data_IF_145317585564
#
_entry.id   IF_145317585564
#
_cell.length_a   1.000
_cell.length_b   1.000
_cell.length_c   1.000
_cell.angle_alpha   90.00
_cell.angle_beta   90.00
_cell.angle_gamma   90.00
#
_symmetry.space_group_name_H-M   'P 1'
#
loop_
_entity.id
_entity.type
_entity.pdbx_description
1 polymer ?
#
# COMPACT_ATOMS: atom_id res chain seq x y z
N UNK A 1 -11.76 -16.73 -0.68
CA UNK A 1 -12.66 -17.54 -0.55
C UNK A 1 -14.03 -17.50 0.74
N UNK A 2 -14.74 -18.37 0.57
CA UNK A 2 -15.62 -18.69 1.81
C UNK A 2 -15.07 -19.63 2.39
N UNK A 3 -14.88 -19.35 3.81
CA UNK A 3 -15.00 -20.68 4.67
C UNK A 3 -15.67 -20.77 6.05
N UNK A 4 -16.57 -21.98 6.02
CA UNK A 4 -17.38 -21.44 6.72
C UNK A 4 -18.55 -20.52 7.13
N UNK A 5 -18.36 -20.03 6.11
CA UNK A 5 -19.15 -18.47 5.91
C UNK A 5 -19.01 -17.28 6.49
N UNK A 6 -17.40 -17.29 6.65
CA UNK A 6 -16.29 -16.29 7.06
C UNK A 6 -15.24 -16.07 5.47
N UNK A 7 -14.70 -15.23 5.77
CA UNK A 7 -14.08 -14.71 4.46
C UNK A 7 -12.35 -14.72 4.91
N UNK A 8 -11.86 -15.32 3.82
CA UNK A 8 -10.65 -16.02 3.99
C UNK A 8 -9.90 -15.30 2.70
N UNK A 9 -8.49 -15.13 3.04
CA UNK A 9 -7.63 -14.90 1.83
C UNK A 9 -6.93 -15.92 1.31
N UNK A 10 -7.13 -16.30 0.04
CA UNK A 10 -6.71 -17.45 -1.03
C UNK A 10 -5.45 -17.23 -1.61
N UNK A 11 -5.18 -15.61 -1.55
CA UNK A 11 -3.96 -15.29 -2.65
C UNK A 11 -2.93 -16.68 -1.93
N UNK A 12 -2.11 -17.10 -2.84
CA UNK A 12 -0.61 -17.72 -2.62
C UNK A 12 -0.26 -16.81 -1.66
N UNK A 13 0.85 -17.49 -0.68
CA UNK A 13 2.01 -17.40 0.36
C UNK A 13 2.90 -16.39 -1.44
N UNK A 14 3.22 -15.37 -1.00
CA UNK A 14 4.29 -14.30 -1.78
C UNK A 14 5.46 -15.17 -1.11
N UNK A 15 5.80 -15.68 0.03
CA UNK A 15 6.80 -16.13 0.83
C UNK A 15 6.71 -17.73 0.50
N UNK A 16 8.09 -18.24 0.28
CA UNK A 16 7.54 -19.72 0.47
C UNK A 16 9.13 -20.18 1.42
N UNK A 17 9.61 -21.35 1.89
CA UNK A 17 10.48 -21.50 2.88
C UNK A 17 11.87 -21.36 2.31
N UNK A 18 12.02 -21.11 1.22
CA UNK A 18 13.35 -20.49 0.04
C UNK A 18 13.56 -18.72 0.35
N UNK A 19 12.59 -18.26 0.79
CA UNK A 19 12.66 -16.64 1.02
C UNK A 19 12.39 -16.02 2.22
N UNK A 20 12.98 -15.07 3.09
CA UNK A 20 12.61 -14.32 3.77
C UNK A 20 12.39 -13.25 3.52
N UNK A 21 11.41 -12.43 4.45
CA UNK A 21 10.90 -11.49 4.17
C UNK A 21 11.95 -10.45 5.25
N UNK A 22 12.45 -9.45 4.63
CA UNK A 22 13.34 -8.60 5.57
C UNK A 22 12.44 -7.24 5.51
N UNK A 23 12.10 -6.92 6.53
CA UNK A 23 11.31 -5.06 6.87
C UNK A 23 11.57 -4.45 6.34
N UNK A 24 10.97 -2.93 6.29
CA UNK A 24 12.15 -1.82 5.75
C UNK A 24 12.91 -1.24 7.36
N UNK A 25 12.28 -1.71 8.89
CA UNK A 25 12.60 -1.80 9.81
C UNK A 25 14.44 -2.12 9.98
N UNK A 26 14.49 -2.97 9.08
CA UNK A 26 15.66 -3.79 9.63
C UNK A 26 16.55 -3.00 8.19
N UNK A 27 16.05 -3.21 6.81
CA UNK A 27 16.93 -2.31 6.05
C UNK A 27 17.63 -0.91 6.58
N UNK A 28 16.50 -0.12 6.65
CA UNK A 28 17.15 0.89 6.95
C UNK A 28 17.95 1.13 8.49
N UNK A 29 18.79 0.13 8.63
CA UNK A 29 19.34 0.07 10.00
C UNK A 29 20.86 -0.71 9.28
N UNK A 30 20.95 -0.58 8.08
CA UNK A 30 22.05 -1.28 7.54
C UNK A 30 23.15 0.07 7.41
N UNK A 31 22.50 1.59 7.31
CA UNK A 31 23.63 2.34 7.93
C UNK A 31 22.42 3.53 8.92
N UNK A 32 23.92 4.70 10.06
CA UNK A 32 22.85 5.59 10.65
C UNK A 32 22.12 6.40 9.43
N UNK A 33 21.17 6.79 9.19
CA UNK A 33 20.29 8.01 9.02
C UNK A 33 21.39 9.55 9.39
N UNK A 34 21.68 9.97 8.25
CA UNK A 34 21.73 11.48 8.24
C UNK A 34 20.74 12.76 8.58
N UNK A 35 21.06 13.13 9.67
CA UNK A 35 20.05 14.74 9.69
C UNK A 35 19.37 15.15 8.77
N UNK A 36 19.95 15.38 7.64
CA UNK A 36 19.40 16.15 6.33
C UNK A 36 18.71 15.12 5.20
N UNK A 37 18.77 13.72 5.63
CA UNK A 37 18.24 12.91 4.53
C UNK A 37 16.47 12.57 5.28
N UNK A 38 15.64 12.66 4.56
CA UNK A 38 14.53 12.21 4.57
C UNK A 38 14.57 10.41 4.94
N UNK A 39 13.60 10.16 5.26
CA UNK A 39 13.33 8.68 5.91
C UNK A 39 13.21 8.04 4.52
N UNK A 40 12.16 8.63 3.47
CA UNK A 40 12.02 8.17 1.96
C UNK A 40 13.48 7.74 1.58
N UNK A 41 14.43 8.88 1.31
CA UNK A 41 16.08 8.27 0.64
C UNK A 41 16.32 7.68 1.50
N UNK A 42 16.26 7.81 2.92
CA UNK A 42 17.74 6.80 3.96
C UNK A 42 16.86 5.29 3.21
N UNK A 43 15.87 5.56 2.97
CA UNK A 43 15.21 4.05 2.97
C UNK A 43 15.73 3.31 1.17
N UNK A 44 15.63 4.18 0.13
CA UNK A 44 16.07 4.05 -1.12
C UNK A 44 18.00 3.76 -0.79
N UNK A 45 18.25 4.70 -0.36
CA UNK A 45 19.79 4.32 0.02
C UNK A 45 20.57 4.02 0.94
N UNK A 46 19.46 3.08 1.50
CA UNK A 46 19.85 1.67 2.29
C UNK A 46 19.51 0.39 1.50
N UNK A 47 18.51 0.22 0.55
CA UNK A 47 18.27 -0.45 -0.45
C UNK A 47 19.24 -0.93 -1.55
N UNK A 48 19.94 0.44 -1.75
CA UNK A 48 20.96 0.66 -3.09
C UNK A 48 22.21 0.24 -2.74
N UNK A 49 22.43 0.44 -1.50
CA UNK A 49 23.58 -0.29 -0.61
C UNK A 49 23.64 -2.15 -0.42
N UNK A 50 22.44 -2.11 -0.31
CA UNK A 50 22.27 -3.94 -0.17
C UNK A 50 22.21 -4.60 -1.45
N UNK A 51 22.48 -3.76 -2.37
CA UNK A 51 21.95 -3.97 -3.72
C UNK A 51 20.10 -4.64 -4.13
N UNK A 52 19.36 -3.98 -3.44
CA UNK A 52 17.84 -4.78 -3.91
C UNK A 52 17.42 -4.09 -4.85
N UNK A 53 16.95 -5.20 -5.80
CA UNK A 53 16.66 -4.77 -7.37
C UNK A 53 15.09 -4.11 -6.93
N UNK A 54 14.65 -3.16 -8.09
CA UNK A 54 13.44 -3.15 -8.37
C UNK A 54 12.49 -2.29 -7.73
N UNK A 55 13.13 -2.00 -6.64
CA UNK A 55 13.11 -0.90 -5.54
C UNK A 55 12.07 0.21 -5.75
N UNK A 56 12.31 1.50 -6.38
CA UNK A 56 11.36 2.67 -6.68
C UNK A 56 10.30 2.15 -7.53
N UNK A 57 9.75 1.15 -8.32
CA UNK A 57 8.95 0.78 -8.82
C UNK A 57 7.85 0.11 -7.39
N UNK A 58 8.95 -0.93 -7.04
CA UNK A 58 7.64 -1.57 -5.85
C UNK A 58 7.54 -0.59 -5.05
N UNK A 59 8.06 0.76 -4.20
CA UNK A 59 7.42 2.01 -3.67
C UNK A 59 6.24 2.31 -4.03
N UNK A 60 6.03 3.15 -5.61
CA UNK A 60 5.42 3.57 -6.15
C UNK A 60 4.26 2.89 -6.16
N UNK A 61 4.17 1.84 -6.54
CA UNK A 61 3.33 1.06 -6.43
C UNK A 61 2.58 0.99 -5.07
N UNK A 62 3.40 0.37 -3.83
CA UNK A 62 2.55 0.76 -2.41
C UNK A 62 1.96 2.00 -2.22
N UNK A 63 2.71 3.21 -2.79
CA UNK A 63 2.27 4.68 -2.29
C UNK A 63 0.93 4.63 -2.68
N UNK A 64 0.69 4.42 -4.07
CA UNK A 64 -0.36 4.23 -5.20
C UNK A 64 -1.64 3.81 -4.53
N UNK A 65 -1.42 2.73 -4.27
CA UNK A 65 -2.00 1.84 -3.62
C UNK A 65 -2.49 2.16 -2.47
N UNK A 66 -1.71 2.23 -1.34
CA UNK A 66 -2.25 2.66 0.07
C UNK A 66 -3.08 4.29 0.02
N UNK A 67 -2.46 4.91 -1.05
CA UNK A 67 -3.44 6.07 -1.41
C UNK A 67 -4.77 5.99 -1.52
N UNK A 68 -5.07 5.03 -2.61
CA UNK A 68 -6.35 4.66 -3.02
C UNK A 68 -7.54 3.89 -2.01
N UNK A 69 -6.79 3.01 -1.09
CA UNK A 69 -6.96 2.49 0.07
C UNK A 69 -7.44 3.18 1.03
N UNK A 70 -6.47 4.27 1.48
CA UNK A 70 -6.46 4.81 2.40
C UNK A 70 -5.89 4.73 3.68
N UNK A 71 -4.57 3.54 3.73
CA UNK A 71 -4.04 3.10 4.70
C UNK A 71 -3.47 3.97 5.67
N UNK A 72 -3.79 3.32 6.88
CA UNK A 72 -3.20 4.32 7.86
C UNK A 72 -2.39 3.92 8.59
N UNK A 73 -1.88 2.45 8.43
CA UNK A 73 -0.63 2.05 9.23
C UNK A 73 0.52 1.08 8.40
N UNK A 74 0.47 1.99 6.94
CA UNK A 74 1.83 1.84 6.35
C UNK A 74 3.14 1.63 7.07
N UNK A 75 3.42 1.03 8.53
CA UNK A 75 4.88 1.28 9.06
C UNK A 75 6.12 0.34 8.40
N UNK A 76 7.35 0.73 8.68
CA UNK A 76 8.55 0.09 8.27
C UNK A 76 8.53 -1.00 8.58
N UNK A 77 7.43 -1.69 9.62
CA UNK A 77 7.39 -3.69 9.78
C UNK A 77 6.83 -4.10 8.59
N UNK A 78 5.65 -2.91 8.09
CA UNK A 78 4.60 -3.68 7.07
C UNK A 78 4.56 -3.28 5.54
N UNK A 79 6.16 -3.68 5.43
CA UNK A 79 6.72 -3.36 4.12
C UNK A 79 7.97 -3.89 4.15
N UNK A 80 8.78 -4.45 3.12
CA UNK A 80 10.23 -4.80 3.45
C UNK A 80 10.82 -5.30 1.55
N UNK A 81 11.98 -6.35 1.80
CA UNK A 81 12.12 -6.97 0.49
C UNK A 81 12.24 -8.24 1.06
N UNK A 82 12.13 -9.20 0.02
CA UNK A 82 12.23 -10.56 -0.24
C UNK A 82 14.11 -10.80 -0.72
N UNK A 83 14.34 -12.09 0.48
CA UNK A 83 15.79 -12.57 -0.09
C UNK A 83 15.43 -13.49 0.13
N UNK A 84 16.18 -14.60 -1.23
CA UNK A 84 16.41 -15.96 -0.84
C UNK A 84 17.36 -16.15 -0.19
N UNK A 85 16.71 -17.53 0.87
CA UNK A 85 17.53 -17.95 1.74
C UNK A 85 18.50 -18.47 1.96
N UNK A 86 18.67 -18.88 0.68
CA UNK A 86 19.84 -20.07 0.29
C UNK A 86 20.59 -19.54 -0.51
N UNK A 87 20.89 -19.08 -1.30
CA UNK A 87 22.03 -18.03 -1.75
C UNK A 87 22.11 -16.47 -1.23
N UNK A 88 21.45 -16.42 -0.38
CA UNK A 88 21.15 -14.37 0.26
C UNK A 88 21.09 -13.43 -0.76
N UNK A 89 20.43 -13.50 -1.85
CA UNK A 89 20.46 -13.04 -2.86
C UNK A 89 18.75 -12.14 -2.64
N UNK A 90 18.83 -10.37 -3.29
CA UNK A 90 17.52 -10.13 -3.15
C UNK A 90 16.73 -10.09 -4.25
N UNK A 91 15.46 -10.60 -4.23
CA UNK A 91 14.33 -10.50 -5.16
C UNK A 91 14.05 -9.36 -5.53
N UNK A 92 13.76 -8.16 -4.84
CA UNK A 92 13.39 -6.87 -4.50
C UNK A 92 12.73 -6.60 -3.56
N UNK A 93 11.56 -5.72 -3.57
CA UNK A 93 10.34 -5.12 -2.50
C UNK A 93 9.44 -6.17 -2.77
N UNK A 94 8.67 -6.79 -1.71
CA UNK A 94 7.78 -7.99 -1.22
C UNK A 94 6.58 -6.93 -2.07
N UNK A 95 5.59 -8.10 -2.36
CA UNK A 95 4.37 -7.30 -3.02
C UNK A 95 3.54 -6.69 -1.36
N UNK A 96 2.59 -5.96 -1.84
CA UNK A 96 2.01 -4.98 -0.71
C UNK A 96 0.97 -6.10 0.36
N UNK A 97 1.16 -6.34 1.56
CA UNK A 97 0.60 -6.84 2.74
C UNK A 97 -0.35 -6.31 3.51
N UNK A 98 -0.53 -7.02 4.68
CA UNK A 98 -1.33 -5.95 5.55
C UNK A 98 -1.57 -4.61 5.69
N UNK A 99 -3.08 -4.99 4.89
CA UNK A 99 -3.75 -3.77 4.67
C UNK A 99 -5.22 -3.52 5.34
N UNK A 100 -4.72 -4.13 6.73
CA UNK A 100 -6.12 -4.47 7.51
C UNK A 100 -6.64 -2.93 7.83
N UNK A 101 -5.80 -1.94 8.18
CA UNK A 101 -6.07 -0.53 8.54
C UNK A 101 -6.19 0.51 7.68
N UNK A 102 -7.13 -0.17 6.34
CA UNK A 102 -7.74 0.73 5.05
C UNK A 102 -9.20 0.71 4.75
N UNK A 103 -9.82 1.67 4.27
CA UNK A 103 -11.16 1.72 3.63
C UNK A 103 -11.54 2.09 4.97
N UNK A 104 -11.29 2.77 6.14
CA UNK A 104 -11.71 3.70 6.68
C UNK A 104 -12.64 2.70 8.03
N UNK A 105 -11.73 1.45 8.01
CA UNK A 105 -12.55 0.06 8.82
C UNK A 105 -13.03 0.52 10.00
N UNK A 106 -12.27 1.64 10.88
CA UNK A 106 -12.36 2.26 12.18
C UNK A 106 -13.36 3.31 12.38
N UNK A 107 -13.82 3.89 10.96
CA UNK A 107 -14.51 5.47 11.19
C UNK A 107 -16.17 5.04 10.78
N UNK A 108 -16.54 5.77 11.42
CA UNK A 108 -18.61 6.02 11.33
C UNK A 108 -18.66 6.92 10.28
N UNK A 109 -18.14 8.40 10.43
CA UNK A 109 -17.88 9.63 9.66
C UNK A 109 -16.39 8.89 8.68
N UNK A 110 -17.08 9.40 7.41
CA UNK A 110 -15.68 9.30 6.40
C UNK A 110 -15.46 10.72 6.13
N UNK A 111 -14.33 10.98 5.87
CA UNK A 111 -13.69 12.21 5.15
C UNK A 111 -12.99 11.57 4.00
N UNK A 112 -13.24 11.72 3.38
CA UNK A 112 -12.47 11.34 2.02
C UNK A 112 -10.84 12.09 1.46
N UNK A 113 -11.69 13.13 1.96
CA UNK A 113 -10.35 14.49 1.49
C UNK A 113 -8.94 14.18 2.33
N UNK A 114 -9.27 13.93 3.39
CA UNK A 114 -8.28 13.88 4.84
C UNK A 114 -8.38 12.67 4.72
N UNK A 115 -6.86 11.90 5.45
CA UNK A 115 -6.40 10.07 5.26
C UNK A 115 -4.88 10.34 6.11
N UNK A 116 -5.16 10.19 7.13
CA UNK A 116 -3.45 10.17 7.76
C UNK A 116 -2.65 9.12 7.13
N UNK A 117 -1.37 9.38 7.13
CA UNK A 117 -0.23 8.36 6.58
C UNK A 117 1.06 7.97 7.26
N UNK A 118 1.40 7.20 6.74
CA UNK A 118 2.81 6.83 7.33
C UNK A 118 3.06 6.09 6.35
N UNK A 119 4.90 5.74 6.45
CA UNK A 119 5.71 6.24 7.32
C UNK A 119 6.36 7.58 6.73
N UNK A 120 6.53 7.60 5.20
CA UNK A 120 7.39 8.97 4.84
C UNK A 120 6.83 10.59 5.44
N UNK A 121 5.90 10.62 5.02
CA UNK A 121 4.69 11.37 5.06
C UNK A 121 3.50 11.10 5.95
N UNK A 122 2.47 11.86 6.94
CA UNK A 122 2.24 12.45 7.71
C UNK A 122 0.73 12.22 6.88
N UNK A 123 0.25 12.58 5.81
CA UNK A 123 -0.89 12.77 4.50
C UNK A 123 -0.82 12.14 3.36
N UNK A 124 -2.08 11.11 3.01
CA UNK A 124 -1.67 10.76 1.77
C UNK A 124 -1.76 11.28 1.09
N UNK A 125 -2.21 12.99 1.04
CA UNK A 125 -1.99 14.12 -0.13
C UNK A 125 -0.63 14.39 -0.50
N UNK A 126 0.28 14.34 1.03
CA UNK A 126 1.95 14.32 0.45
C UNK A 126 2.63 13.30 0.33
N UNK A 127 2.62 12.22 0.85
CA UNK A 127 2.85 10.96 0.73
C UNK A 127 2.77 10.01 -0.89
N UNK A 128 1.97 10.69 -1.61
CA UNK A 128 1.70 10.34 -3.03
C UNK A 128 2.51 11.60 -3.84
N UNK A 129 3.08 12.32 -3.45
CA UNK A 129 4.41 13.13 -4.28
C UNK A 129 5.79 12.35 -4.20
N UNK A 130 5.68 11.36 -3.23
CA UNK A 130 7.02 10.59 -3.59
C UNK A 130 6.91 9.29 -4.67
N UNK A 131 5.67 9.56 -5.38
CA UNK A 131 6.09 8.50 -6.39
C UNK A 131 6.50 9.07 -7.55
N UNK A 132 7.80 8.36 -8.29
CA UNK A 132 8.55 8.80 -9.31
C UNK A 132 8.03 8.79 -10.54
N UNK A 133 7.28 7.89 -11.04
CA UNK A 133 6.74 7.43 -12.07
C UNK A 133 5.40 6.93 -11.92
N UNK A 134 4.08 7.11 -12.49
CA UNK A 134 2.50 6.55 -12.44
C UNK A 134 2.44 5.85 -13.83
N UNK A 135 3.55 5.35 -14.97
CA UNK A 135 3.62 4.77 -16.18
C UNK A 135 3.01 3.63 -16.22
N UNK A 136 3.67 2.79 -15.12
CA UNK A 136 3.19 0.91 -14.57
C UNK A 136 1.79 1.04 -14.45
N UNK A 137 1.16 1.96 -13.85
CA UNK A 137 -0.76 2.24 -13.27
C UNK A 137 -1.23 3.28 -14.35
N UNK A 138 -2.45 2.39 -14.61
CA UNK A 138 -3.56 2.27 -15.84
C UNK A 138 -4.42 3.15 -14.96
N UNK A 139 -4.79 4.21 -14.70
CA UNK A 139 -6.48 4.53 -13.76
C UNK A 139 -7.37 3.66 -14.30
N UNK A 140 -7.22 3.60 -15.73
CA UNK A 140 -8.43 2.29 -16.16
C UNK A 140 -8.66 1.34 -15.88
N UNK A 141 -7.54 0.66 -15.24
CA UNK A 141 -7.86 -0.71 -14.58
C UNK A 141 -8.13 -0.74 -13.54
N UNK A 142 -9.09 0.54 -12.72
CA UNK A 142 -10.03 0.70 -11.92
C UNK A 142 -10.73 0.91 -12.22
N UNK A 143 -11.64 1.35 -13.55
CA UNK A 143 -13.07 1.53 -14.20
C UNK A 143 -13.86 0.03 -13.87
N UNK A 144 -15.14 0.25 -12.98
CA UNK A 144 -16.30 -0.65 -12.64
C UNK A 144 -15.94 -1.19 -10.97
N UNK A 145 -14.31 -0.42 -10.57
CA UNK A 145 -14.13 -1.05 -8.91
C UNK A 145 -15.01 -0.50 -7.94
N UNK A 146 -15.62 0.74 -8.15
CA UNK A 146 -16.97 1.13 -7.10
C UNK A 146 -17.83 -0.31 -7.01
N UNK A 147 -18.10 -1.15 -8.01
CA UNK A 147 -19.06 -1.71 -8.22
C UNK A 147 -18.91 -2.72 -7.61
N UNK A 148 -17.56 -3.45 -8.27
CA UNK A 148 -17.11 -4.38 -7.54
C UNK A 148 -16.49 -4.82 -6.13
N UNK A 149 -16.55 -3.34 -5.63
CA UNK A 149 -16.37 -3.21 -4.35
C UNK A 149 -17.51 -3.05 -3.64
N UNK A 150 -18.39 -2.59 -3.72
CA UNK A 150 -19.81 -2.28 -3.54
C UNK A 150 -20.58 -4.02 -3.70
N UNK A 151 -20.24 -5.10 -4.42
CA UNK A 151 -20.78 -5.87 -4.38
C UNK A 151 -19.92 -7.39 -2.84
N UNK A 152 -18.43 -6.84 -3.01
CA UNK A 152 -17.89 -7.50 -1.97
C UNK A 152 -18.65 -7.08 -0.91
N UNK A 153 -18.60 -5.59 -0.11
CA UNK A 153 -19.32 -5.34 0.59
C UNK A 153 -20.67 -5.72 1.29
N UNK A 154 -21.66 -6.41 0.02
CA UNK A 154 -23.15 -6.52 0.38
C UNK A 154 -23.00 -8.08 0.58
N UNK A 155 -21.55 -8.89 0.54
CA UNK A 155 -21.45 -10.06 1.19
C UNK A 155 -21.02 -9.98 2.73
N UNK A 156 -20.83 -8.58 3.02
CA UNK A 156 -20.34 -8.78 4.76
C UNK A 156 -21.67 -9.01 5.39
N UNK A 157 -22.08 -9.67 6.59
CA UNK A 157 -23.14 -9.19 7.43
C UNK A 157 -23.18 -8.46 8.19
N UNK A 158 -21.93 -7.57 8.58
CA UNK A 158 -21.69 -6.56 9.48
C UNK A 158 -21.74 -5.58 8.67
N UNK A 159 -22.06 -5.20 7.44
CA UNK A 159 -21.81 -3.49 6.79
C UNK A 159 -23.52 -3.42 6.42
N UNK A 160 -23.82 -2.40 7.03
CA UNK A 160 -25.25 -2.05 6.37
C UNK A 160 -25.06 -1.34 5.23
N UNK A 161 -26.02 -0.96 4.45
CA UNK A 161 -26.47 -0.46 2.89
C UNK A 161 -25.64 1.10 2.97
N UNK A 162 -25.95 1.92 4.18
CA UNK A 162 -25.58 3.25 4.59
C UNK A 162 -24.18 3.57 4.41
N UNK A 163 -23.65 2.35 4.97
CA UNK A 163 -21.90 2.43 5.30
C UNK A 163 -21.54 2.02 4.31
N UNK A 164 -22.14 1.13 3.39
CA UNK A 164 -21.42 0.35 1.84
C UNK A 164 -21.63 1.84 0.71
N UNK A 165 -22.61 2.61 0.96
CA UNK A 165 -23.03 4.02 -0.11
C UNK A 165 -21.76 4.81 0.83
N UNK A 166 -21.23 5.11 1.49
CA UNK A 166 -20.32 6.11 2.00
C UNK A 166 -19.14 5.22 1.50
N UNK A 167 -18.74 4.01 1.84
CA UNK A 167 -17.41 3.70 1.69
C UNK A 167 -17.32 3.52 -0.03
N UNK A 168 -17.77 3.61 -0.74
CA UNK A 168 -17.98 3.29 -2.50
C UNK A 168 -17.61 4.51 -2.54
N UNK A 169 -18.61 5.67 -2.21
CA UNK A 169 -18.48 6.94 -2.53
C UNK A 169 -17.31 7.79 -2.14
N UNK A 170 -16.43 7.03 -0.82
CA UNK A 170 -15.19 7.60 -0.67
C UNK A 170 -14.39 7.02 -1.36
N UNK A 171 -14.34 6.21 -1.70
CA UNK A 171 -13.26 5.28 -2.43
C UNK A 171 -13.17 5.56 -4.05
N UNK A 172 -14.17 6.12 -4.60
CA UNK A 172 -14.33 6.85 -6.30
C UNK A 172 -13.77 7.99 -6.19
N UNK A 173 -14.21 8.73 -4.41
CA UNK A 173 -13.86 10.00 -4.39
C UNK A 173 -12.21 10.42 -4.53
N UNK A 174 -11.85 9.67 -3.48
CA UNK A 174 -10.16 8.73 -3.74
C UNK A 174 -9.38 8.63 -5.22
N UNK A 175 -10.54 7.91 -5.86
CA UNK A 175 -9.83 7.56 -7.43
C UNK A 175 -9.61 8.82 -7.98
N UNK A 176 -10.64 9.76 -8.48
CA UNK A 176 -10.74 10.64 -9.04
C UNK A 176 -9.65 11.64 -8.32
N UNK A 177 -9.75 11.91 -7.02
CA UNK A 177 -8.18 12.83 -6.76
C UNK A 177 -7.22 12.52 -7.52
N UNK A 178 -7.02 11.10 -7.27
CA UNK A 178 -5.86 10.55 -8.13
C UNK A 178 -5.59 10.60 -9.41
N UNK A 179 -7.01 10.85 -9.94
CA UNK A 179 -6.78 10.83 -11.70
C UNK A 179 -6.55 12.35 -11.96
N UNK A 180 -6.99 13.38 -10.94
CA UNK A 180 -6.57 14.81 -11.22
C UNK A 180 -5.33 14.99 -10.81
N UNK A 181 -4.51 14.62 -9.73
CA UNK A 181 -3.40 14.65 -9.30
C UNK A 181 -2.54 14.38 -10.47
N UNK A 182 -2.34 13.19 -11.13
CA UNK A 182 -1.93 12.52 -12.38
C UNK A 182 -1.79 13.54 -13.42
N UNK A 183 -2.89 13.76 -13.54
CA UNK A 183 -3.28 15.19 -15.25
C UNK A 183 -2.46 16.12 -15.13
N UNK A 184 -2.39 16.99 -13.53
CA UNK A 184 -1.61 17.86 -13.19
C UNK A 184 0.02 17.77 -13.10
N UNK A 185 0.51 16.35 -13.36
CA UNK A 185 1.53 16.51 -13.33
C UNK A 185 2.50 16.98 -14.71
#
# INVERSE_FOLDING_TARGET
CWENGLPYSICEDFVTPETDLVSAWNIMKVKKKPNHVSSYQHFINCCEELGIPNVIPGIDQMLIIDYIIANQDRHYSNFGALRNAENLEWVGLAPIFDCGTSLWFDQLVIDANYAPSKPFKKEHSEQIKLVSSFEAFNIKDLDDITEEFSKILKSSPTIDSKRRVSLCAALDKRINMLESFITSM
#
